data_IF_943809876151
#
_entry.id   IF_943809876151
#
_cell.length_a   1.000
_cell.length_b   1.000
_cell.length_c   1.000
_cell.angle_alpha   90.00
_cell.angle_beta   90.00
_cell.angle_gamma   90.00
#
_symmetry.space_group_name_H-M   'P 1'
#
loop_
_entity.id
_entity.type
_entity.pdbx_description
1 polymer ?
#
# COMPACT_ATOMS: atom_id res chain seq x y z
N UNK A 1 -27.85 -17.85 -9.80
CA UNK A 1 -27.26 -16.54 -9.11
C UNK A 1 -26.49 -16.72 -8.48
N UNK A 2 -26.24 -17.71 -7.54
CA UNK A 2 -25.20 -18.31 -6.73
C UNK A 2 -23.84 -18.27 -7.82
N UNK A 3 -23.72 -18.71 -8.53
CA UNK A 3 -22.70 -18.86 -9.52
C UNK A 3 -21.76 -17.49 -9.49
N UNK A 4 -22.63 -16.72 -10.10
CA UNK A 4 -22.22 -15.21 -10.17
C UNK A 4 -21.73 -14.65 -8.80
N UNK A 5 -22.00 -15.57 -7.80
CA UNK A 5 -21.62 -14.84 -6.52
C UNK A 5 -19.51 -15.08 -6.19
N UNK A 6 -19.45 -16.88 -6.97
CA UNK A 6 -18.04 -17.43 -6.70
C UNK A 6 -17.35 -16.59 -7.72
N UNK A 7 -17.81 -16.27 -8.71
CA UNK A 7 -16.35 -15.39 -10.09
C UNK A 7 -16.56 -13.97 -9.09
N UNK A 8 -17.58 -13.44 -8.38
CA UNK A 8 -17.63 -11.95 -8.32
C UNK A 8 -16.74 -11.78 -6.69
N UNK A 9 -17.03 -12.98 -6.04
CA UNK A 9 -16.28 -13.03 -4.55
C UNK A 9 -14.75 -12.75 -5.08
N UNK A 10 -14.17 -13.18 -5.92
CA UNK A 10 -12.58 -12.83 -6.37
C UNK A 10 -12.05 -11.83 -6.60
N UNK A 11 -13.43 -10.62 -7.57
CA UNK A 11 -13.03 -9.52 -8.17
C UNK A 11 -13.14 -8.41 -6.48
N UNK A 12 -14.58 -9.03 -6.01
CA UNK A 12 -15.03 -8.22 -4.36
C UNK A 12 -13.43 -8.28 -3.28
N UNK A 13 -13.15 -9.42 -3.28
CA UNK A 13 -12.08 -9.38 -2.12
C UNK A 13 -10.91 -8.62 -2.54
N UNK A 14 -10.69 -8.59 -3.87
CA UNK A 14 -9.27 -7.46 -4.37
C UNK A 14 -10.32 -6.33 -4.18
N UNK A 15 -11.10 -6.11 -4.60
CA UNK A 15 -11.50 -4.19 -4.67
C UNK A 15 -11.69 -4.32 -3.03
N UNK A 16 -11.65 -4.91 -2.12
CA UNK A 16 -11.76 -4.80 -1.02
C UNK A 16 -10.64 -4.31 -0.33
N UNK A 17 -9.83 -5.32 -0.55
CA UNK A 17 -8.18 -4.69 -0.21
C UNK A 17 -8.07 -3.89 -0.56
N UNK A 18 -8.41 -3.28 -1.75
CA UNK A 18 -7.59 -2.11 -2.40
C UNK A 18 -8.20 -0.99 -1.78
N UNK A 19 -9.58 -1.26 -2.01
CA UNK A 19 -10.33 -0.02 -1.07
C UNK A 19 -9.63 -0.06 0.55
N UNK A 20 -9.40 -0.60 1.05
CA UNK A 20 -8.51 -0.23 2.67
C UNK A 20 -7.01 0.18 2.32
N UNK A 21 -6.38 -0.46 1.16
CA UNK A 21 -5.22 -0.05 1.05
C UNK A 21 -5.44 1.84 0.81
N UNK A 22 -5.72 2.15 0.15
CA UNK A 22 -6.08 3.56 -0.44
C UNK A 22 -6.92 4.07 0.48
N UNK A 23 -7.30 3.54 1.64
CA UNK A 23 -7.44 4.15 2.77
C UNK A 23 -6.24 4.18 3.83
N UNK A 24 -5.69 3.50 4.14
CA UNK A 24 -4.09 3.19 4.45
C UNK A 24 -3.29 4.22 3.82
N UNK A 25 -3.23 4.79 2.69
CA UNK A 25 -2.04 5.22 2.03
C UNK A 25 -2.69 6.79 2.13
N UNK A 26 -3.99 7.02 2.44
CA UNK A 26 -4.98 8.19 2.62
C UNK A 26 -4.69 8.49 4.23
N UNK A 27 -4.72 7.78 4.96
CA UNK A 27 -4.76 8.38 6.38
C UNK A 27 -3.76 7.88 7.14
N UNK A 28 -2.71 7.83 6.54
CA UNK A 28 -0.86 7.38 7.09
C UNK A 28 -0.86 7.81 8.51
N UNK A 29 -0.67 6.38 9.30
CA UNK A 29 -0.74 6.36 10.87
C UNK A 29 -1.91 6.25 11.69
N UNK A 30 -3.21 6.60 10.92
CA UNK A 30 -4.35 6.25 11.40
C UNK A 30 -5.34 4.61 10.99
N UNK A 31 -5.13 4.53 9.64
CA UNK A 31 -5.56 3.41 8.72
C UNK A 31 -4.47 2.45 8.75
N UNK A 32 -3.85 2.29 9.28
CA UNK A 32 -2.27 1.53 8.99
C UNK A 32 -1.19 2.27 9.74
N UNK A 33 0.30 1.24 9.62
CA UNK A 33 1.62 2.02 10.42
C UNK A 33 2.11 2.86 8.72
N UNK A 34 2.89 3.39 9.42
CA UNK A 34 3.72 4.27 8.28
C UNK A 34 5.06 3.96 8.62
N UNK A 35 6.04 3.62 7.98
CA UNK A 35 7.46 3.38 7.98
C UNK A 35 8.47 3.70 6.54
N UNK A 36 9.47 4.31 7.09
CA UNK A 36 9.88 5.71 6.05
C UNK A 36 11.51 4.59 6.31
N UNK A 37 12.32 4.01 5.24
CA UNK A 37 13.75 3.76 5.31
C UNK A 37 14.59 4.42 5.76
N UNK A 38 15.68 4.10 5.75
CA UNK A 38 16.66 5.14 6.24
C UNK A 38 16.99 6.29 5.27
N UNK A 39 16.79 5.55 3.58
CA UNK A 39 17.28 6.47 2.78
C UNK A 39 16.16 7.75 2.27
N UNK A 40 15.16 7.57 2.75
CA UNK A 40 13.80 8.04 2.68
C UNK A 40 13.87 9.45 4.06
N UNK A 41 14.34 8.84 5.30
CA UNK A 41 14.05 9.63 6.28
C UNK A 41 15.26 10.51 6.42
N UNK A 42 16.19 10.25 5.31
CA UNK A 42 17.70 11.69 5.22
C UNK A 42 17.41 12.25 4.47
N UNK A 43 16.39 12.51 3.36
CA UNK A 43 15.73 13.36 2.60
C UNK A 43 15.56 14.48 3.38
N UNK A 44 15.78 15.94 3.05
CA UNK A 44 15.23 17.30 3.79
C UNK A 44 13.29 16.66 3.80
N UNK A 45 13.11 17.40 4.24
CA UNK A 45 11.60 17.56 5.53
C UNK A 45 10.75 17.92 4.07
N UNK A 46 11.24 18.94 3.30
CA UNK A 46 10.17 19.04 2.33
C UNK A 46 10.37 17.94 0.99
N UNK A 47 11.34 17.16 1.00
CA UNK A 47 10.92 15.84 0.24
C UNK A 47 10.51 15.09 0.83
N UNK A 48 10.54 14.78 1.99
CA UNK A 48 10.17 13.74 2.71
C UNK A 48 8.04 13.90 2.39
N UNK A 49 7.48 15.48 2.98
CA UNK A 49 6.35 15.55 2.67
C UNK A 49 5.95 15.36 1.22
N UNK A 50 6.70 15.95 0.02
CA UNK A 50 6.29 15.97 -1.19
C UNK A 50 6.17 14.65 -1.63
N UNK A 51 6.82 13.43 -0.71
CA UNK A 51 6.71 12.27 -1.05
C UNK A 51 5.53 11.53 -0.86
N UNK A 52 5.31 11.51 0.73
CA UNK A 52 4.08 11.52 1.22
C UNK A 52 3.12 11.70 0.77
N UNK A 53 2.81 13.05 -0.12
CA UNK A 53 1.40 13.51 -1.11
C UNK A 53 1.49 12.71 -2.30
N UNK A 54 2.55 12.37 -2.81
CA UNK A 54 2.85 11.80 -4.56
C UNK A 54 2.20 10.05 -3.57
N UNK A 55 2.44 9.63 -2.82
CA UNK A 55 2.43 7.94 -2.15
C UNK A 55 0.57 8.32 -2.02
N UNK A 56 0.12 9.38 -1.64
CA UNK A 56 -1.17 9.57 -1.02
C UNK A 56 -1.85 9.46 -2.17
N UNK A 57 -1.77 10.56 -2.95
CA UNK A 57 -2.78 10.70 -4.34
C UNK A 57 -1.95 9.77 -5.74
N UNK A 58 -1.20 8.90 -5.14
CA UNK A 58 -1.07 7.83 -6.37
C UNK A 58 -1.88 7.14 -7.10
N UNK A 59 -2.36 7.09 -8.22
CA UNK A 59 -3.23 6.47 -9.05
C UNK A 59 -2.94 6.15 -10.14
N UNK A 60 -1.74 6.07 -10.55
CA UNK A 60 -1.20 5.36 -11.79
C UNK A 60 -1.42 3.32 -12.02
N UNK A 61 -2.47 3.21 -11.64
CA UNK A 61 -2.08 1.50 -11.47
C UNK A 61 -2.77 1.06 -12.68
N UNK A 62 -1.93 0.45 -13.45
CA UNK A 62 -2.39 -0.57 -14.89
C UNK A 62 -1.94 -1.96 -14.39
N UNK A 63 -2.45 -3.12 -15.29
CA UNK A 63 -2.59 -4.33 -15.24
C UNK A 63 -1.36 -5.19 -15.27
N UNK A 64 -0.33 -4.04 -15.45
CA UNK A 64 1.42 -4.60 -15.65
C UNK A 64 2.03 -4.28 -14.21
N UNK A 65 1.29 -3.02 -13.37
CA UNK A 65 1.58 -3.19 -12.27
C UNK A 65 1.51 -2.99 -10.96
N UNK A 66 -0.57 -3.90 -11.22
CA UNK A 66 -1.25 -4.35 -10.23
C UNK A 66 -2.07 -5.27 -11.03
N UNK A 67 -1.28 -6.38 -10.98
CA UNK A 67 -1.85 -7.41 -11.66
C UNK A 67 -2.83 -8.05 -10.77
N UNK A 68 -2.91 -8.02 -9.41
CA UNK A 68 -4.28 -8.49 -8.36
C UNK A 68 -5.23 -7.58 -8.31
N UNK A 69 -5.05 -5.83 -8.77
CA UNK A 69 -5.97 -5.23 -8.83
C UNK A 69 -6.34 -4.62 -6.88
N UNK A 70 -5.25 -4.95 -5.62
CA UNK A 70 -5.61 -4.72 -4.67
C UNK A 70 -4.59 -3.51 -4.26
N UNK A 71 -3.91 -2.55 -5.75
CA UNK A 71 -3.20 -1.45 -5.18
C UNK A 71 -2.04 -1.14 -4.26
N UNK A 72 -1.18 -2.31 -3.89
CA UNK A 72 -0.28 -2.68 -2.48
C UNK A 72 0.75 -1.75 -2.86
N UNK A 73 0.80 -1.35 -4.13
CA UNK A 73 2.47 -0.90 -4.84
C UNK A 73 2.57 -0.20 -5.72
N UNK A 74 3.52 0.79 -5.71
CA UNK A 74 3.70 1.91 -6.97
C UNK A 74 5.00 2.17 -6.83
N UNK A 75 5.12 2.77 -7.53
CA UNK A 75 6.63 3.61 -8.04
C UNK A 75 6.28 5.07 -8.85
N UNK A 76 7.79 6.46 -8.21
CA UNK A 76 7.45 6.84 -9.09
C UNK A 76 8.76 7.71 -8.98
N UNK A 77 9.17 9.07 -9.95
CA UNK A 77 10.34 9.79 -9.33
C UNK A 77 10.26 10.93 -8.65
N UNK A 78 11.19 11.30 -8.19
CA UNK A 78 11.29 12.73 -6.97
C UNK A 78 12.49 12.79 -6.80
N UNK A 79 12.96 14.08 -7.69
CA UNK A 79 14.14 15.00 -7.81
C UNK A 79 15.12 13.74 -8.85
N UNK A 80 14.80 13.26 -9.25
CA UNK A 80 15.87 12.12 -10.04
C UNK A 80 16.34 10.75 -9.07
N UNK A 81 15.05 10.60 -8.11
CA UNK A 81 15.33 9.62 -7.78
C UNK A 81 14.21 8.49 -8.06
N UNK A 82 13.91 7.25 -7.54
CA UNK A 82 13.40 6.23 -7.62
C UNK A 82 12.92 5.98 -6.43
N UNK A 83 11.69 6.21 -6.20
CA UNK A 83 10.87 6.03 -5.25
C UNK A 83 9.41 4.69 -4.95
N UNK A 84 9.85 4.17 -4.11
CA UNK A 84 8.52 2.68 -4.09
C UNK A 84 8.06 2.97 -2.87
N UNK A 85 6.57 2.35 -2.96
CA UNK A 85 5.94 1.96 -1.77
C UNK A 85 5.31 0.93 -2.23
N UNK A 86 4.76 0.29 -0.84
CA UNK A 86 4.41 -0.70 -0.73
C UNK A 86 3.46 -1.29 -0.10
N UNK A 87 2.39 -1.72 0.73
CA UNK A 87 1.76 -2.04 1.29
C UNK A 87 2.03 -3.65 2.20
N UNK A 88 2.26 -4.09 3.35
CA UNK A 88 1.88 -5.66 3.44
C UNK A 88 1.18 -5.44 4.39
N UNK A 89 0.52 -6.78 4.61
CA UNK A 89 -0.49 -7.50 5.36
C UNK A 89 -0.01 -8.15 6.40
N UNK A 90 0.13 -7.90 7.79
CA UNK A 90 0.32 -8.59 9.07
C UNK A 90 -1.06 -8.66 9.77
N UNK A 91 -0.25 -9.71 10.66
CA UNK A 91 -1.54 -10.28 11.39
C UNK A 91 -1.33 -9.38 12.95
N UNK A 92 -2.38 -8.94 13.80
CA UNK A 92 -2.49 -8.18 14.63
C UNK A 92 -1.19 -8.11 15.85
N UNK A 93 -0.46 -9.15 15.86
CA UNK A 93 0.78 -9.19 16.67
C UNK A 93 1.86 -8.82 16.09
N UNK A 94 1.87 -8.78 14.43
CA UNK A 94 3.33 -8.29 13.62
C UNK A 94 3.82 -9.36 13.64
N UNK A 95 3.76 -10.86 13.23
CA UNK A 95 4.99 -11.71 13.44
C UNK A 95 4.48 -12.70 12.39
N UNK A 96 3.50 -12.29 11.41
CA UNK A 96 3.38 -13.12 10.28
C UNK A 96 2.33 -12.03 9.39
N UNK A 97 1.64 -12.87 8.21
CA UNK A 97 0.94 -12.19 7.45
C UNK A 97 -0.45 -12.26 8.03
N UNK A 98 -1.25 -12.01 7.10
CA UNK A 98 -2.64 -11.51 8.08
C UNK A 98 -3.59 -12.92 7.46
N UNK A 99 -4.56 -13.34 7.76
CA UNK A 99 -5.16 -14.55 7.14
C UNK A 99 -6.21 -13.88 6.16
N UNK A 100 -6.29 -12.93 6.93
CA UNK A 100 -7.66 -11.93 6.00
C UNK A 100 -7.60 -10.55 5.89
N UNK A 101 -6.88 -10.09 4.77
CA UNK A 101 -6.77 -8.41 4.35
C UNK A 101 -8.07 -7.51 4.05
N UNK A 102 -9.28 -8.23 3.76
CA UNK A 102 -10.38 -7.87 3.78
C UNK A 102 -11.20 -7.18 5.10
N UNK A 103 -10.37 -7.80 6.38
CA UNK A 103 -10.72 -7.75 7.41
C UNK A 103 -10.05 -6.64 8.02
N UNK A 104 -10.38 -5.62 8.62
CA UNK A 104 -9.42 -4.15 9.32
C UNK A 104 -9.02 -4.86 11.07
N UNK A 105 -9.91 -5.96 11.23
CA UNK A 105 -10.02 -6.65 12.98
C UNK A 105 -8.74 -7.58 12.88
N UNK A 106 -8.84 -8.03 11.82
CA UNK A 106 -7.16 -8.94 11.83
C UNK A 106 -6.04 -9.16 11.18
N UNK A 107 -6.14 -7.64 10.82
CA UNK A 107 -5.17 -7.13 9.70
C UNK A 107 -4.41 -5.93 10.35
N UNK A 108 -3.05 -5.43 10.26
CA UNK A 108 -2.42 -4.34 10.41
C UNK A 108 -1.89 -4.35 8.97
N UNK A 109 -1.70 -3.12 8.11
CA UNK A 109 -1.18 -2.66 7.26
C UNK A 109 -0.62 -1.93 7.78
N UNK A 110 0.97 -2.04 6.94
CA UNK A 110 2.44 -1.52 6.91
C UNK A 110 2.76 -1.10 5.59
N UNK A 111 2.10 0.36 5.61
CA UNK A 111 2.64 1.50 4.14
C UNK A 111 4.71 1.45 4.69
N UNK A 112 5.07 1.21 3.44
CA UNK A 112 6.86 1.42 3.66
C UNK A 112 7.07 2.04 2.52
N UNK A 113 7.58 3.59 2.33
CA UNK A 113 8.28 4.47 1.83
C UNK A 113 9.93 4.42 1.73
N UNK A 114 10.10 4.00 0.26
CA UNK A 114 11.71 3.79 0.35
C UNK A 114 12.38 4.21 -0.96
N UNK A 115 13.41 4.36 -1.06
CA UNK A 115 14.06 4.22 -2.20
C UNK A 115 14.35 3.29 -3.21
N UNK A 116 14.07 3.32 -4.15
CA UNK A 116 14.16 1.46 -5.53
C UNK A 116 15.00 0.95 -4.87
N UNK A 117 16.43 1.71 -4.35
CA UNK A 117 17.61 1.00 -4.20
C UNK A 117 18.20 0.22 -3.14
N UNK A 118 16.34 0.10 -2.27
CA UNK A 118 16.60 0.06 -1.12
C UNK A 118 15.79 -0.97 -0.68
N UNK A 119 15.11 -1.43 -2.18
CA UNK A 119 14.14 -2.75 -2.08
C UNK A 119 14.46 -4.29 -2.06
#
# INVERSE_FOLDING_TARGET
MDDTDNSTNTNDTAAKIAELNDLCRKAMGIAGRLYQTQGISALLQQDQSAIREKVETFDAFTPDNDPHGERDFGAFEHNGKKIFWKIDYYDTSLTKGSEDPTDPRQTVRVLTIMLASEY
#
